data_IF_844673390488
#
_entry.id   IF_844673390488
#
_cell.length_a   1.000
_cell.length_b   1.000
_cell.length_c   1.000
_cell.angle_alpha   90.00
_cell.angle_beta   90.00
_cell.angle_gamma   90.00
#
_symmetry.space_group_name_H-M   'P 1'
#
loop_
_entity.id
_entity.type
_entity.pdbx_description
1 polymer ?
#
# COMPACT_ATOMS: atom_id res chain seq x y z
N UNK A 1 -24.80 16.10 -8.01
CA UNK A 1 -24.29 14.98 -6.65
C UNK A 1 -25.40 13.67 -6.50
N UNK A 2 -26.45 13.80 -6.37
CA UNK A 2 -27.32 12.18 -5.90
C UNK A 2 -27.72 11.41 -7.27
N UNK A 3 -27.40 12.28 -8.28
CA UNK A 3 -27.83 11.69 -9.60
C UNK A 3 -26.79 11.38 -10.17
N UNK A 4 -25.55 11.97 -9.68
CA UNK A 4 -24.30 11.06 -10.52
C UNK A 4 -23.99 10.02 -9.51
N UNK A 5 -23.41 10.60 -8.54
CA UNK A 5 -23.34 8.61 -7.39
C UNK A 5 -24.24 8.15 -7.17
N UNK A 6 -25.64 8.49 -7.27
CA UNK A 6 -27.05 7.01 -6.80
C UNK A 6 -27.09 6.56 -8.49
N UNK A 7 -26.59 6.65 -9.33
CA UNK A 7 -27.14 6.15 -10.60
C UNK A 7 -25.55 5.51 -11.39
N UNK A 8 -24.60 6.62 -11.39
CA UNK A 8 -23.11 5.70 -12.09
C UNK A 8 -22.70 4.87 -11.44
N UNK A 9 -22.53 5.12 -10.09
CA UNK A 9 -21.48 4.54 -9.02
C UNK A 9 -22.98 2.79 -9.07
N UNK A 10 -23.63 2.66 -9.20
CA UNK A 10 -23.81 1.25 -9.02
C UNK A 10 -23.97 0.45 -10.91
N UNK A 11 -23.53 1.64 -11.64
CA UNK A 11 -23.41 0.69 -12.68
C UNK A 11 -22.23 0.60 -13.53
N UNK A 12 -21.40 1.67 -13.18
CA UNK A 12 -20.23 1.93 -13.73
C UNK A 12 -18.99 0.99 -12.43
N UNK A 13 -19.16 1.05 -11.33
CA UNK A 13 -18.43 0.34 -9.98
C UNK A 13 -18.50 -1.24 -10.48
N UNK A 14 -19.36 -1.69 -10.56
CA UNK A 14 -20.10 -2.94 -10.32
C UNK A 14 -19.17 -3.79 -12.05
N UNK A 15 -19.24 -3.50 -12.80
CA UNK A 15 -18.61 -3.04 -14.26
C UNK A 15 -16.64 -3.45 -14.20
N UNK A 16 -16.65 -2.33 -13.43
CA UNK A 16 -15.30 -2.12 -13.26
C UNK A 16 -14.37 -2.95 -12.31
N UNK A 17 -15.31 -3.40 -11.12
CA UNK A 17 -15.02 -4.39 -10.34
C UNK A 17 -15.27 -5.32 -11.13
N UNK A 18 -15.62 -6.24 -11.83
CA UNK A 18 -15.77 -7.04 -12.42
C UNK A 18 -14.80 -7.03 -13.41
N UNK A 19 -14.53 -6.44 -14.59
CA UNK A 19 -13.03 -6.38 -14.94
C UNK A 19 -11.78 -6.70 -14.74
N UNK A 20 -11.98 -6.19 -13.56
CA UNK A 20 -10.54 -6.02 -12.47
C UNK A 20 -10.34 -7.36 -12.28
N UNK A 21 -11.70 -7.88 -11.64
CA UNK A 21 -11.62 -9.36 -11.30
C UNK A 21 -11.03 -10.50 -12.04
N UNK A 22 -11.67 -10.36 -13.44
CA UNK A 22 -11.59 -10.91 -14.64
C UNK A 22 -9.86 -10.88 -15.28
N UNK A 23 -9.63 -9.60 -15.28
CA UNK A 23 -8.11 -9.04 -16.09
C UNK A 23 -6.87 -9.12 -14.82
N UNK A 24 -7.11 -8.44 -13.73
CA UNK A 24 -5.81 -8.69 -13.03
C UNK A 24 -6.13 -9.34 -12.22
N UNK A 25 -7.03 -9.93 -11.52
CA UNK A 25 -7.42 -10.49 -10.34
C UNK A 25 -7.35 -12.13 -10.37
N UNK A 26 -7.94 -12.82 -11.88
CA UNK A 26 -8.17 -13.89 -12.40
C UNK A 26 -6.95 -14.57 -12.30
N UNK A 27 -5.81 -14.34 -12.29
CA UNK A 27 -4.64 -15.12 -12.50
C UNK A 27 -3.35 -13.99 -11.66
N UNK A 28 -3.86 -15.11 -10.44
CA UNK A 28 -3.01 -14.40 -9.33
C UNK A 28 -1.56 -14.86 -9.42
N UNK A 29 -0.03 -14.23 -9.64
CA UNK A 29 0.96 -15.04 -9.69
C UNK A 29 1.85 -15.55 -7.95
N UNK A 30 1.52 -16.91 -8.30
CA UNK A 30 2.19 -17.69 -7.75
C UNK A 30 3.20 -17.04 -7.14
N UNK A 31 2.96 -16.56 -5.68
CA UNK A 31 4.17 -16.20 -5.12
C UNK A 31 5.41 -17.32 -4.68
N UNK A 32 5.84 -18.13 -5.67
CA UNK A 32 6.43 -19.28 -5.55
C UNK A 32 7.74 -19.24 -5.38
N UNK A 33 8.02 -18.15 -6.25
CA UNK A 33 9.63 -18.05 -7.03
C UNK A 33 10.58 -17.91 -5.58
N UNK A 34 11.68 -17.87 -6.04
CA UNK A 34 12.70 -18.11 -4.48
C UNK A 34 12.65 -16.72 -4.19
N UNK A 35 13.08 -15.81 -5.25
CA UNK A 35 13.45 -14.35 -4.94
C UNK A 35 11.69 -13.99 -3.82
N UNK A 36 10.88 -14.11 -4.24
CA UNK A 36 9.42 -13.84 -3.73
C UNK A 36 9.34 -14.32 -2.21
N UNK A 37 10.15 -15.59 -1.89
CA UNK A 37 10.08 -16.23 -0.80
C UNK A 37 10.77 -15.86 0.56
N UNK A 38 12.22 -15.17 -0.20
CA UNK A 38 13.18 -14.91 0.46
C UNK A 38 12.60 -13.15 1.39
N UNK A 39 12.18 -11.88 0.23
CA UNK A 39 11.89 -10.67 0.27
C UNK A 39 10.22 -10.85 1.36
N UNK A 40 9.08 -12.05 1.30
CA UNK A 40 8.80 -12.01 2.23
C UNK A 40 8.75 -12.54 3.69
N UNK A 41 10.34 -13.19 4.36
CA UNK A 41 10.05 -13.21 5.25
C UNK A 41 10.39 -12.46 6.21
N UNK A 42 9.72 -12.95 7.30
CA UNK A 42 9.65 -12.22 8.33
C UNK A 42 11.26 -11.34 8.91
N UNK A 43 11.00 -10.26 8.77
CA UNK A 43 12.53 -9.69 9.50
C UNK A 43 12.20 -9.93 10.96
N UNK A 44 13.74 -10.12 11.50
CA UNK A 44 14.02 -10.17 13.06
C UNK A 44 13.63 -9.14 13.71
N UNK A 45 12.79 -9.53 15.17
CA UNK A 45 12.42 -8.85 15.97
C UNK A 45 12.82 -6.97 16.19
N UNK A 46 14.54 -7.43 16.31
CA UNK A 46 15.48 -6.33 16.74
C UNK A 46 15.31 -5.35 15.16
N UNK A 47 15.10 -6.10 14.25
CA UNK A 47 15.37 -4.91 13.02
C UNK A 47 14.24 -4.03 12.83
N UNK A 48 12.56 -4.60 13.49
CA UNK A 48 11.65 -3.87 13.47
C UNK A 48 11.28 -3.19 15.08
N UNK A 49 12.17 -3.82 15.43
CA UNK A 49 11.98 -2.25 16.62
C UNK A 49 12.90 -1.12 16.72
N UNK A 50 13.65 -1.61 15.76
CA UNK A 50 14.68 -0.49 15.32
C UNK A 50 14.16 1.28 14.41
N UNK A 51 13.68 2.28 14.72
CA UNK A 51 13.38 3.33 13.36
C UNK A 51 14.38 2.74 12.24
N UNK A 52 14.33 3.14 11.20
CA UNK A 52 15.15 3.37 9.98
C UNK A 52 15.73 4.64 10.00
N UNK A 53 16.94 4.87 9.56
CA UNK A 53 18.13 5.82 9.47
C UNK A 53 17.41 6.65 9.13
N UNK A 54 16.77 6.79 8.19
CA UNK A 54 16.41 7.85 7.42
C UNK A 54 15.04 8.64 8.01
N UNK A 55 14.11 7.83 8.58
CA UNK A 55 13.08 8.35 9.46
C UNK A 55 13.89 8.85 10.55
N UNK A 56 14.74 8.55 11.21
CA UNK A 56 15.44 9.52 11.97
C UNK A 56 15.62 11.06 11.82
N UNK A 57 16.27 11.15 10.70
CA UNK A 57 16.90 12.10 10.02
C UNK A 57 15.65 13.06 9.48
N UNK A 58 14.58 12.21 9.18
CA UNK A 58 13.69 13.07 8.67
C UNK A 58 12.78 13.54 9.88
N UNK A 59 12.43 12.71 11.33
CA UNK A 59 11.76 13.48 12.33
C UNK A 59 12.95 14.58 12.85
N UNK A 60 14.45 14.33 12.81
CA UNK A 60 15.11 15.82 13.39
C UNK A 60 15.00 16.72 12.77
N UNK A 61 14.60 16.62 11.16
CA UNK A 61 13.96 18.00 10.28
C UNK A 61 12.98 18.68 10.87
N UNK A 62 12.06 18.11 10.69
CA UNK A 62 10.78 18.22 11.02
C UNK A 62 10.59 18.45 12.78
N UNK A 63 11.55 18.34 13.39
CA UNK A 63 11.44 18.24 15.13
C UNK A 63 12.15 20.24 14.82
N UNK A 64 13.60 20.24 14.34
CA UNK A 64 14.23 21.29 14.20
C UNK A 64 13.26 22.16 13.52
N UNK A 65 12.53 22.30 12.19
CA UNK A 65 11.61 23.29 11.68
C UNK A 65 9.94 23.39 12.40
N UNK A 66 9.89 22.79 13.47
CA UNK A 66 8.77 23.11 14.52
C UNK A 66 9.35 24.12 16.09
N UNK A 67 10.67 23.55 16.20
CA UNK A 67 11.33 24.66 17.20
C UNK A 67 11.70 25.58 16.20
N UNK A 68 12.22 26.09 15.51
CA UNK A 68 12.25 27.54 14.94
C UNK A 68 10.74 28.17 14.24
N UNK A 69 9.83 27.63 14.55
CA UNK A 69 8.60 28.36 14.57
C UNK A 69 7.88 29.13 15.73
#
# INVERSE_FOLDING_TARGET
>A
MVWEIGIMFPIFNPMGAHWITRKKLAHIPELTAPEVIEWSKPLPREQWAKRSPELEQAIAEREAALATA
#
